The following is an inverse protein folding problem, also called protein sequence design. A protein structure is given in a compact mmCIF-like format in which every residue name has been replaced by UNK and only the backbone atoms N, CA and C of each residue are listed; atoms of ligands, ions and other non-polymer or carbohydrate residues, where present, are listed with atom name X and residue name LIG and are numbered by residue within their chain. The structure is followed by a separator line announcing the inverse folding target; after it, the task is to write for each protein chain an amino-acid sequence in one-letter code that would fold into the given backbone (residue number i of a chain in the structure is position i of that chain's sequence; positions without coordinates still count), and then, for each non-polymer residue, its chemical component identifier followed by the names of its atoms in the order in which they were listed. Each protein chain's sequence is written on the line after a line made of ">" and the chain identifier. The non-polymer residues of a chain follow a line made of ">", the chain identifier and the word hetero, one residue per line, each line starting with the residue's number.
data_IF_379947224208
#
_entry.id   IF_379947224208
#
_cell.length_a   1.000
_cell.length_b   1.000
_cell.length_c   1.000
_cell.angle_alpha   90.00
_cell.angle_beta   90.00
_cell.angle_gamma   90.00
#
_symmetry.space_group_name_H-M   'P 1'
#
loop_
_entity.id
_entity.type
_entity.pdbx_description
1 polymer ?
#
# COMPACT_ATOMS: atom_id res chain seq x y z
N UNK A 1 0.56 17.08 3.73
CA UNK A 1 -0.21 15.50 3.27
C UNK A 1 0.13 14.45 4.72
N UNK A 2 -0.98 14.20 5.28
CA UNK A 2 -0.52 13.57 6.20
C UNK A 2 -0.13 12.23 6.49
N UNK A 3 0.47 11.84 5.51
CA UNK A 3 1.60 10.29 5.55
C UNK A 3 0.62 9.02 5.36
N UNK A 4 -0.74 8.94 5.23
CA UNK A 4 -1.64 8.18 5.12
C UNK A 4 -2.30 7.58 3.91
N UNK A 5 -1.89 7.09 2.76
CA UNK A 5 -2.21 7.06 1.83
C UNK A 5 -3.14 6.00 1.50
N UNK A 6 -4.60 6.24 0.51
CA UNK A 6 -5.45 5.99 0.16
C UNK A 6 -5.71 5.11 -1.12
N UNK A 7 -5.95 4.00 -1.49
CA UNK A 7 -6.19 3.92 -2.84
C UNK A 7 -7.39 4.40 -3.68
N UNK A 8 -7.53 4.00 -4.75
CA UNK A 8 -8.69 4.89 -5.83
C UNK A 8 -9.50 3.53 -5.34
N UNK A 9 -9.45 2.22 -5.28
CA UNK A 9 -10.34 1.53 -4.96
C UNK A 9 -10.99 1.88 -3.74
N UNK A 10 -10.63 2.05 -2.24
CA UNK A 10 -10.71 2.75 -1.07
C UNK A 10 -11.88 3.93 -1.14
N UNK A 11 -11.63 4.78 -1.76
CA UNK A 11 -11.85 5.54 -2.65
C UNK A 11 -13.47 5.22 -3.03
N UNK A 12 -13.55 4.93 -4.14
CA UNK A 12 -14.46 4.13 -4.95
C UNK A 12 -15.62 3.61 -3.98
N UNK A 13 -15.22 2.91 -3.30
CA UNK A 13 -16.13 2.28 -2.21
C UNK A 13 -16.64 2.93 -0.86
N UNK A 14 -16.49 4.02 -1.12
CA UNK A 14 -17.05 5.07 -0.21
C UNK A 14 -17.86 6.18 -1.08
N UNK A 15 -17.65 6.04 -2.28
CA UNK A 15 -18.38 7.23 -3.34
C UNK A 15 -19.30 6.59 -3.94
N UNK A 16 -19.99 7.13 -4.84
CA UNK A 16 -20.95 6.81 -6.06
C UNK A 16 -20.83 7.08 -7.26
N UNK A 17 -19.29 6.88 -7.38
CA UNK A 17 -18.12 7.45 -8.55
C UNK A 17 -17.46 5.93 -8.73
N UNK A 18 -17.63 5.74 -10.25
CA UNK A 18 -16.66 4.55 -10.25
C UNK A 18 -15.04 4.92 -9.96
N UNK A 19 -14.20 4.21 -10.03
CA UNK A 19 -12.88 4.44 -9.60
C UNK A 19 -12.00 4.66 -10.92
N UNK A 20 -12.97 4.18 -12.26
CA UNK A 20 -11.91 5.03 -13.10
C UNK A 20 -12.20 6.28 -13.62
N UNK A 21 -13.55 6.30 -13.39
CA UNK A 21 -13.94 8.24 -13.06
C UNK A 21 -13.11 9.49 -12.28
N UNK A 22 -12.63 8.55 -11.06
CA UNK A 22 -11.67 8.84 -10.38
C UNK A 22 -10.29 8.87 -10.37
N UNK A 23 -9.44 7.73 -11.35
CA UNK A 23 -8.28 8.17 -11.86
C UNK A 23 -8.67 9.06 -12.66
N UNK A 24 -9.44 9.38 -13.74
CA UNK A 24 -9.41 10.28 -14.75
C UNK A 24 -9.33 11.16 -14.20
N UNK A 25 -9.88 12.00 -13.22
CA UNK A 25 -10.09 13.10 -12.69
C UNK A 25 -8.99 13.57 -11.98
N UNK A 26 -8.48 12.58 -11.28
CA UNK A 26 -6.71 13.04 -10.34
C UNK A 26 -5.96 13.40 -11.78
N UNK A 27 -5.95 12.58 -12.65
CA UNK A 27 -4.88 12.82 -13.68
C UNK A 27 -5.11 13.64 -14.52
N UNK A 28 -6.21 14.20 -15.02
CA UNK A 28 -6.47 15.52 -15.29
C UNK A 28 -6.34 16.46 -14.00
N UNK A 29 -6.31 16.70 -13.35
CA UNK A 29 -6.51 17.58 -11.89
C UNK A 29 -4.57 17.20 -11.64
N UNK A 30 -4.12 16.57 -11.60
CA UNK A 30 -2.62 16.30 -11.40
C UNK A 30 -1.76 17.10 -12.82
N UNK A 31 -2.12 17.01 -13.94
CA UNK A 31 -1.62 17.80 -14.52
C UNK A 31 -1.72 19.20 -14.80
N UNK A 32 -2.99 19.84 -15.03
CA UNK A 32 -3.29 20.75 -14.91
C UNK A 32 -2.62 21.94 -13.71
N UNK A 33 -1.91 21.44 -12.64
CA UNK A 33 -2.00 22.34 -11.38
C UNK A 33 -0.41 21.70 -11.65
N UNK A 34 0.13 21.04 -12.59
CA UNK A 34 1.81 20.60 -12.50
C UNK A 34 2.35 20.64 -10.75
N UNK A 35 1.05 19.29 -11.10
CA UNK A 35 1.76 18.72 -9.59
C UNK A 35 2.55 18.03 -9.59
N UNK A 36 3.47 17.23 -9.30
CA UNK A 36 4.65 16.02 -8.98
C UNK A 36 3.92 15.14 -8.06
N UNK A 37 3.87 13.87 -8.54
CA UNK A 37 3.31 12.54 -7.71
C UNK A 37 4.71 12.09 -7.51
N UNK A 38 5.36 11.89 -5.83
CA UNK A 38 6.32 11.18 -5.75
C UNK A 38 5.59 9.26 -5.90
N UNK A 39 6.12 8.56 -6.35
CA UNK A 39 5.89 6.85 -6.00
C UNK A 39 5.28 7.44 -4.55
N UNK A 40 4.41 6.44 -3.96
CA UNK A 40 3.69 6.11 -2.48
C UNK A 40 4.85 4.67 -1.89
N UNK A 41 5.47 5.09 -0.78
CA UNK A 41 6.16 4.33 -0.59
C UNK A 41 5.03 3.00 0.17
N UNK A 42 5.72 1.57 0.00
CA UNK A 42 4.59 0.63 0.37
C UNK A 42 4.37 0.22 2.01
N UNK A 43 5.61 0.66 2.62
CA UNK A 43 5.42 1.13 4.01
C UNK A 43 4.78 1.94 4.97
N UNK A 44 3.78 2.85 4.05
CA UNK A 44 2.96 3.54 4.65
C UNK A 44 1.50 2.35 4.82
N UNK A 45 1.50 1.79 3.85
CA UNK A 45 0.38 0.86 3.73
C UNK A 45 0.32 -0.80 4.91
N UNK A 46 1.78 -0.32 5.92
CA UNK A 46 1.92 -1.84 6.50
C UNK A 46 0.87 -1.56 8.00
N UNK A 47 1.26 -0.71 8.57
CA UNK A 47 0.15 -0.25 9.60
C UNK A 47 -0.68 -0.50 10.21
N UNK A 48 -1.70 -0.06 8.91
CA UNK A 48 -3.40 -0.20 8.76
C UNK A 48 -3.54 -1.40 8.34
N UNK A 49 -2.78 -2.00 7.04
CA UNK A 49 -3.16 -3.50 7.29
C UNK A 49 -3.34 -4.60 8.14
N UNK A 50 -2.16 -4.19 9.36
CA UNK A 50 -1.71 -5.39 10.39
C UNK A 50 -2.68 -5.11 11.09
N UNK A 51 -3.07 -3.64 11.60
CA UNK A 51 -4.36 -3.59 12.44
C UNK A 51 -5.42 -4.03 12.31
N UNK A 52 -5.82 -3.85 10.80
CA UNK A 52 -6.97 -4.86 9.98
C UNK A 52 -6.98 -5.83 10.46
N UNK A 53 -5.88 -6.49 10.42
CA UNK A 53 -6.05 -8.15 10.18
C UNK A 53 -5.62 -8.12 11.54
N UNK A 54 -5.81 -7.63 13.02
CA UNK A 54 -4.85 -7.88 14.28
C UNK A 54 -3.73 -8.78 14.09
N UNK A 55 -2.63 -8.24 13.72
CA UNK A 55 -1.28 -8.82 13.60
C UNK A 55 -0.16 -8.20 14.65
N UNK A 56 0.28 -8.97 15.03
CA UNK A 56 1.15 -8.21 15.91
C UNK A 56 2.43 -7.14 15.24
N UNK A 57 3.53 -6.61 16.50
CA UNK A 57 3.72 -5.84 16.20
C UNK A 57 5.17 -6.39 15.59
N UNK A 58 5.63 -8.10 15.77
CA UNK A 58 6.63 -8.51 15.12
C UNK A 58 6.08 -8.47 13.65
N UNK A 59 4.85 -9.47 13.36
CA UNK A 59 4.76 -8.93 11.98
C UNK A 59 5.13 -7.96 11.26
N UNK A 60 4.40 -6.98 11.76
CA UNK A 60 4.79 -5.46 10.98
C UNK A 60 6.04 -4.87 10.97
N UNK A 61 6.83 -5.35 11.80
CA UNK A 61 8.49 -5.26 11.73
C UNK A 61 9.08 -5.91 10.96
N UNK A 62 8.91 -7.33 11.03
CA UNK A 62 9.03 -8.46 9.47
C UNK A 62 8.78 -7.81 8.45
N UNK A 63 7.45 -6.78 8.21
CA UNK A 63 6.64 -6.82 6.74
C UNK A 63 7.58 -5.49 6.24
N UNK A 64 7.78 -4.73 7.39
CA UNK A 64 8.46 -3.44 6.63
C UNK A 64 9.83 -3.57 6.31
N UNK A 65 10.73 -4.89 7.05
CA UNK A 65 11.89 -5.33 6.98
C UNK A 65 12.12 -5.91 5.11
N UNK A 66 11.19 -6.53 5.16
CA UNK A 66 10.73 -7.09 3.74
C UNK A 66 10.78 -6.70 2.86
N UNK A 67 10.14 -5.16 3.02
CA UNK A 67 10.11 -4.16 1.99
C UNK A 67 11.17 -3.42 1.86
N UNK A 68 11.92 -2.86 2.90
CA UNK A 68 13.05 -2.56 2.90
C UNK A 68 14.05 -3.12 2.11
N UNK A 69 14.28 -4.31 2.43
CA UNK A 69 15.57 -5.25 1.38
C UNK A 69 14.64 -5.46 0.36
N UNK A 70 13.63 -5.41 -0.43
CA UNK A 70 13.00 -5.88 -1.44
C UNK A 70 13.23 -4.05 -2.64
N UNK A 71 13.31 -2.98 -1.80
CA UNK A 71 13.75 -1.56 -2.50
C UNK A 71 15.23 -1.52 -2.40
N UNK A 72 15.82 -1.90 -1.55
CA UNK A 72 17.21 -2.00 -2.06
C UNK A 72 17.71 -3.30 -2.99
N UNK A 73 17.04 -4.42 -3.03
CA UNK A 73 17.25 -5.36 -4.36
C UNK A 73 16.77 -4.32 -5.63
N UNK A 74 16.07 -2.99 -5.86
CA UNK A 74 15.41 -2.71 -6.77
C UNK A 74 13.88 -3.66 -7.10
N UNK A 75 13.21 -4.20 -6.35
CA UNK A 75 11.97 -5.30 -6.71
C UNK A 75 11.25 -4.18 -6.81
N UNK A 76 10.88 -3.03 -6.29
CA UNK A 76 9.84 -2.61 -6.40
C UNK A 76 9.24 -2.39 -7.10
N UNK A 77 10.18 -1.99 -8.59
CA UNK A 77 9.66 -1.11 -9.94
C UNK A 77 8.69 -1.81 -10.49
N UNK A 78 7.75 -1.11 -10.66
CA UNK A 78 6.68 -1.29 -11.49
C UNK A 78 5.21 -2.31 -10.87
N UNK A 79 5.47 -2.41 -9.55
CA UNK A 79 4.53 -3.08 -8.98
C UNK A 79 3.93 -1.99 -8.22
N UNK A 80 2.38 -2.23 -7.94
CA UNK A 80 1.54 -1.89 -7.22
C UNK A 80 1.83 -1.43 -5.63
N UNK A 81 2.19 -0.39 -5.18
CA UNK A 81 2.68 -0.65 -3.76
C UNK A 81 1.94 -1.36 -2.73
N UNK A 82 0.43 -0.80 -2.78
CA UNK A 82 -0.47 -1.93 -2.16
C UNK A 82 -0.57 -3.00 -2.11
N UNK A 83 -0.68 -3.91 -3.41
CA UNK A 83 -0.01 -4.95 -3.69
C UNK A 83 1.27 -5.71 -2.97
N UNK A 84 2.14 -4.63 -3.10
CA UNK A 84 3.51 -5.28 -2.46
C UNK A 84 3.35 -5.37 -0.72
N UNK A 85 3.18 -4.07 -0.43
CA UNK A 85 2.68 -4.53 1.21
C UNK A 85 1.84 -5.07 1.40
N UNK A 86 0.33 -5.72 0.86
CA UNK A 86 0.01 -7.02 1.05
C UNK A 86 0.91 -8.12 0.96
N UNK A 87 1.46 -8.22 0.09
CA UNK A 87 2.09 -9.42 -0.12
C UNK A 87 3.61 -9.57 0.74
N UNK A 88 3.76 -9.05 1.41
CA UNK A 88 4.78 -8.90 2.41
C UNK A 88 4.35 -8.99 3.69
N UNK A 89 3.09 -8.31 3.95
CA UNK A 89 2.49 -9.05 5.16
C UNK A 89 2.08 -9.74 5.12
N UNK A 90 1.87 -10.91 4.58
CA UNK A 90 1.32 -12.08 3.81
C UNK A 90 2.91 -13.20 4.25
N UNK A 91 4.33 -12.34 3.60
CA UNK A 91 5.36 -13.34 3.94
C UNK A 91 5.72 -12.94 5.36
N UNK A 92 5.31 -12.26 5.82
CA UNK A 92 6.23 -11.59 7.38
C UNK A 92 5.23 -12.59 8.30
N UNK A 93 3.84 -12.77 7.98
CA UNK A 93 2.44 -13.61 9.08
C UNK A 93 3.01 -15.14 8.76
N UNK A 94 3.15 -15.74 7.45
CA UNK A 94 4.14 -17.07 7.29
C UNK A 94 4.92 -16.90 8.22
N UNK A 95 6.48 -16.64 8.31
CA UNK A 95 7.41 -16.50 8.75
C UNK A 95 7.57 -16.32 10.61
N UNK A 96 6.40 -15.23 10.88
CA UNK A 96 5.96 -15.40 12.72
C UNK A 96 4.94 -16.12 13.12
N UNK A 97 4.97 -17.08 12.20
CA UNK A 97 3.79 -18.31 12.52
C UNK A 97 2.36 -17.70 12.63
N UNK A 98 1.94 -16.42 12.26
CA UNK A 98 0.20 -15.85 12.68
C UNK A 98 -0.14 -15.98 11.33
N UNK A 99 -0.49 -17.37 10.82
CA UNK A 99 -1.13 -17.50 9.65
C UNK A 99 -2.51 -16.60 9.34
N UNK A 100 -2.52 -15.66 8.38
CA UNK A 100 -4.17 -15.66 8.03
C UNK A 100 -4.32 -16.08 6.52
N UNK A 101 -5.45 -16.32 6.37
CA UNK A 101 -5.46 -17.21 5.03
C UNK A 101 -5.54 -15.83 3.90
N UNK A 102 -5.48 -16.44 2.73
CA UNK A 102 -5.04 -15.52 1.49
C UNK A 102 -6.39 -14.85 1.40
#
# INVERSE_FOLDING_TARGET
>A
QEGIPRSLDEVADVSRVPQKEIGRTYRYISQELGLELKPVDPKQFVPRFASSLQLSEEVQSKATEIIDVSAEQGLLSGKSPTGFAAAAIYAASLLCNEKKTQ
#
